data_IF_359347098186
#
_entry.id   IF_359347098186
#
_cell.length_a   1.000
_cell.length_b   1.000
_cell.length_c   1.000
_cell.angle_alpha   90.00
_cell.angle_beta   90.00
_cell.angle_gamma   90.00
#
_symmetry.space_group_name_H-M   'P 1'
#
loop_
_entity.id
_entity.type
_entity.pdbx_description
1 polymer ?
#
# COMPACT_ATOMS: atom_id res chain seq x y z
N UNK A 1 53.91 -3.87 -12.21
CA UNK A 1 54.02 -4.21 -11.20
C UNK A 1 54.66 -4.57 -9.42
N UNK A 2 54.26 -4.17 -8.28
CA UNK A 2 52.95 -3.75 -7.45
C UNK A 2 53.28 -2.32 -7.28
N UNK A 3 52.22 -1.38 -7.28
CA UNK A 3 51.26 -0.67 -7.18
C UNK A 3 51.41 0.20 -5.93
N UNK A 4 50.69 1.48 -6.24
CA UNK A 4 50.95 2.78 -5.92
C UNK A 4 49.98 2.93 -4.83
N UNK A 5 50.42 3.35 -3.96
CA UNK A 5 49.31 4.89 -3.23
C UNK A 5 48.58 4.41 -2.72
N UNK A 6 48.56 4.43 -1.30
CA UNK A 6 47.84 4.67 -0.16
C UNK A 6 46.47 5.86 -0.01
N UNK A 7 45.43 5.76 0.33
CA UNK A 7 44.72 6.57 1.15
C UNK A 7 44.26 7.99 0.28
N UNK A 8 43.11 8.39 -0.27
CA UNK A 8 41.87 9.09 0.82
C UNK A 8 40.66 8.99 -0.26
N UNK A 9 39.71 8.99 0.52
CA UNK A 9 38.18 9.24 0.88
C UNK A 9 37.58 10.04 -0.75
N UNK A 10 36.75 9.25 -1.04
CA UNK A 10 35.41 10.03 -1.62
C UNK A 10 33.78 8.26 -1.16
N UNK A 11 33.30 8.58 0.16
CA UNK A 11 31.87 9.15 -0.17
C UNK A 11 31.38 8.66 -0.94
N UNK A 12 31.02 7.41 -0.94
CA UNK A 12 28.70 6.87 -1.68
C UNK A 12 28.39 6.45 -0.59
N UNK A 13 27.63 7.40 -0.29
CA UNK A 13 26.56 7.49 0.77
C UNK A 13 26.14 5.96 0.96
N UNK A 14 26.52 5.35 1.97
CA UNK A 14 24.98 4.82 3.01
C UNK A 14 24.05 5.48 2.77
N UNK A 15 23.59 4.52 1.91
CA UNK A 15 22.01 4.44 1.57
C UNK A 15 21.87 3.90 3.00
N UNK A 16 21.83 5.03 4.05
CA UNK A 16 20.47 4.67 5.11
C UNK A 16 19.46 5.50 4.49
N UNK A 17 18.40 4.03 3.87
CA UNK A 17 17.19 4.69 3.91
C UNK A 17 16.84 5.13 4.89
N UNK A 18 16.37 6.43 4.73
CA UNK A 18 15.99 7.46 5.39
C UNK A 18 14.63 6.61 6.10
N UNK A 19 14.82 5.90 7.20
CA UNK A 19 13.67 5.58 8.02
C UNK A 19 13.31 7.20 8.54
N UNK A 20 12.09 7.66 7.40
CA UNK A 20 11.34 8.08 7.14
C UNK A 20 10.28 7.70 7.15
N UNK A 21 9.97 6.43 8.18
CA UNK A 21 8.58 5.89 8.29
C UNK A 21 7.71 6.83 9.15
N UNK A 22 7.37 7.81 8.78
CA UNK A 22 6.94 8.97 9.00
C UNK A 22 5.17 8.23 9.05
N UNK A 23 4.77 7.59 10.23
CA UNK A 23 3.25 7.22 10.19
C UNK A 23 2.51 8.74 10.26
N UNK A 24 2.73 9.20 8.96
CA UNK A 24 1.39 10.49 8.14
C UNK A 24 0.79 9.51 7.48
N UNK A 25 -0.43 8.60 7.56
CA UNK A 25 -0.88 7.95 7.31
C UNK A 25 -2.04 8.73 6.29
N UNK A 26 -1.46 9.78 5.84
CA UNK A 26 -2.11 10.38 4.42
C UNK A 26 -1.97 9.28 3.03
N UNK A 27 -3.16 9.56 2.37
CA UNK A 27 -3.31 9.11 0.90
C UNK A 27 -2.27 9.40 0.01
N UNK A 28 -1.31 8.62 -0.69
CA UNK A 28 -0.62 8.83 -1.85
C UNK A 28 -0.69 9.81 -2.42
N UNK A 29 0.39 10.88 -2.64
CA UNK A 29 0.34 11.71 -4.33
C UNK A 29 0.31 10.49 -5.21
N UNK A 30 0.46 11.40 -6.50
CA UNK A 30 0.20 10.79 -7.94
C UNK A 30 2.01 9.85 -8.07
N UNK A 31 2.78 10.66 -8.06
CA UNK A 31 4.12 10.00 -7.91
C UNK A 31 4.07 8.49 -6.58
N UNK A 32 4.05 8.80 -5.84
CA UNK A 32 3.96 7.68 -5.20
C UNK A 32 3.01 6.79 -5.37
N UNK A 33 1.85 6.52 -5.75
CA UNK A 33 1.02 6.07 -5.86
C UNK A 33 1.49 4.77 -7.92
N UNK A 34 2.16 5.85 -8.72
CA UNK A 34 2.73 5.02 -9.50
C UNK A 34 3.53 4.07 -9.64
N UNK A 35 4.93 4.47 -8.77
CA UNK A 35 5.69 3.63 -8.40
C UNK A 35 5.00 2.43 -7.52
N UNK A 36 4.37 2.27 -6.33
CA UNK A 36 4.04 1.48 -6.17
C UNK A 36 3.14 0.10 -6.81
N UNK A 37 2.28 1.06 -7.97
CA UNK A 37 1.57 0.48 -9.22
C UNK A 37 2.36 -0.13 -10.25
N UNK A 38 3.87 0.33 -10.41
CA UNK A 38 4.72 -0.55 -11.17
C UNK A 38 5.33 -1.61 -10.36
N UNK A 39 5.42 -1.48 -9.05
CA UNK A 39 6.72 -2.93 -8.71
C UNK A 39 5.36 -3.83 -8.70
N UNK A 40 3.80 -3.61 -8.28
CA UNK A 40 2.39 -4.88 -8.06
C UNK A 40 2.51 -4.91 -9.24
N UNK A 41 2.27 -4.63 -10.50
CA UNK A 41 2.28 -5.10 -11.64
C UNK A 41 3.62 -5.54 -12.51
N UNK A 42 4.78 -5.65 -12.08
CA UNK A 42 5.85 -6.45 -12.27
C UNK A 42 6.58 -7.37 -11.84
N UNK A 43 5.16 -7.75 -9.84
CA UNK A 43 5.99 -8.81 -9.47
C UNK A 43 4.56 -9.29 -8.99
N UNK A 44 3.98 -10.42 -9.57
CA UNK A 44 2.87 -11.14 -9.99
C UNK A 44 2.90 -12.02 -8.47
N UNK A 45 4.51 -12.30 -7.99
CA UNK A 45 4.70 -13.83 -6.99
C UNK A 45 4.76 -13.24 -5.45
N UNK A 46 4.89 -11.74 -5.68
CA UNK A 46 4.36 -10.72 -4.34
C UNK A 46 3.40 -10.78 -3.47
N UNK A 47 1.92 -10.94 -4.54
CA UNK A 47 0.71 -9.99 -4.42
C UNK A 47 0.12 -10.54 -3.37
N UNK A 48 0.27 -11.92 -2.96
CA UNK A 48 -0.13 -12.56 -1.66
C UNK A 48 -0.11 -11.89 -0.70
N UNK A 49 1.66 -11.59 -0.53
CA UNK A 49 2.51 -11.16 0.98
C UNK A 49 2.03 -9.49 0.97
N UNK A 50 2.02 -8.86 -0.56
CA UNK A 50 1.51 -7.30 -0.22
C UNK A 50 -0.12 -7.30 0.17
N UNK A 51 -1.10 -7.88 0.03
CA UNK A 51 -2.49 -8.38 0.10
C UNK A 51 -2.15 -8.22 2.05
N UNK A 52 -1.46 -9.28 2.25
CA UNK A 52 -1.81 -9.40 4.01
C UNK A 52 -1.17 -8.49 4.73
N UNK A 53 -0.20 -7.50 4.11
CA UNK A 53 0.46 -6.21 4.70
C UNK A 53 -0.75 -5.29 4.56
N UNK A 54 -1.02 -5.28 3.66
CA UNK A 54 -2.46 -4.00 3.91
C UNK A 54 -3.38 -4.61 4.47
N UNK A 55 -3.66 -5.60 4.64
CA UNK A 55 -4.87 -5.88 5.67
C UNK A 55 -4.35 -5.67 7.04
N UNK A 56 -2.68 -6.31 7.44
CA UNK A 56 -2.77 -5.69 8.65
C UNK A 56 -2.73 -4.27 9.09
N UNK A 57 -1.89 -4.10 8.18
CA UNK A 57 -1.54 -2.41 8.66
C UNK A 57 -3.18 -1.77 8.34
N UNK A 58 -4.29 -1.98 7.69
CA UNK A 58 -5.05 -1.64 7.60
C UNK A 58 -6.14 -2.09 9.15
N UNK A 59 -5.97 -3.31 9.65
CA UNK A 59 -6.71 -3.48 10.73
C UNK A 59 -6.10 -2.91 11.95
N UNK A 60 -4.54 -2.79 12.04
CA UNK A 60 -3.96 -1.95 13.23
C UNK A 60 -4.03 -0.44 12.97
N UNK A 61 -4.85 0.38 11.72
CA UNK A 61 -5.01 1.09 11.96
C UNK A 61 -6.31 2.05 12.19
N UNK A 62 -6.83 0.54 12.44
CA UNK A 62 -8.55 1.24 12.47
C UNK A 62 -9.08 1.03 14.40
N UNK A 63 -9.78 2.01 14.55
CA UNK A 63 -10.63 1.91 15.35
C UNK A 63 -11.30 1.28 16.34
N UNK A 64 -11.63 0.58 17.16
CA UNK A 64 -13.17 -0.04 17.70
C UNK A 64 -14.30 0.17 17.01
N UNK A 65 -14.65 1.28 17.37
CA UNK A 65 -15.63 1.83 16.63
C UNK A 65 -15.36 1.33 14.70
N UNK A 66 -14.72 2.00 13.98
CA UNK A 66 -14.49 1.84 12.83
C UNK A 66 -14.64 -0.10 12.49
N UNK A 67 -13.89 -0.70 13.39
CA UNK A 67 -14.19 -2.39 13.29
C UNK A 67 -15.61 -2.76 13.28
N UNK A 68 -16.43 -2.01 14.34
CA UNK A 68 -18.15 -2.76 14.28
C UNK A 68 -18.54 -1.73 13.31
N UNK A 69 -18.86 -0.71 12.75
CA UNK A 69 -19.14 -0.14 11.53
C UNK A 69 -18.71 -1.33 10.19
N UNK A 70 -17.67 -1.24 10.01
CA UNK A 70 -17.28 -2.64 8.91
C UNK A 70 -17.56 -3.58 9.30
N UNK A 71 -17.72 -4.03 10.56
CA UNK A 71 -18.40 -5.86 10.90
C UNK A 71 -20.18 -5.36 10.33
N UNK A 72 -20.84 -4.34 10.67
CA UNK A 72 -22.38 -4.49 10.66
C UNK A 72 -22.22 -3.90 9.20
N UNK A 73 -21.36 -3.29 8.58
CA UNK A 73 -22.11 -3.63 6.92
C UNK A 73 -21.65 -3.57 5.99
N UNK A 74 -20.39 -4.91 6.14
CA UNK A 74 -19.98 -5.38 5.55
C UNK A 74 -20.58 -6.97 5.71
N UNK A 75 -21.14 -7.16 6.73
CA UNK A 75 -21.85 -8.65 7.56
C UNK A 75 -20.62 -9.21 7.73
N UNK A 76 -19.18 -9.28 7.57
CA UNK A 76 -18.33 -9.96 7.66
C UNK A 76 -17.11 -9.77 8.82
N UNK A 77 -16.30 -10.34 9.56
CA UNK A 77 -14.92 -10.41 10.71
C UNK A 77 -14.63 -9.08 10.00
N UNK A 78 -14.03 -7.79 10.70
CA UNK A 78 -13.71 -6.16 10.20
C UNK A 78 -12.34 -7.57 9.01
N UNK A 79 -11.44 -8.20 9.94
CA UNK A 79 -10.47 -8.68 9.11
C UNK A 79 -10.40 -9.48 8.00
N UNK A 80 -12.05 -10.35 7.80
CA UNK A 80 -12.41 -10.63 6.40
C UNK A 80 -12.42 -9.59 5.29
N UNK A 81 -13.39 -8.55 5.52
CA UNK A 81 -13.42 -7.63 5.20
C UNK A 81 -12.85 -6.35 4.70
N UNK A 82 -11.52 -6.43 5.20
CA UNK A 82 -10.25 -5.78 4.99
C UNK A 82 -9.41 -6.52 4.39
N UNK A 83 -9.04 -7.71 4.40
CA UNK A 83 -8.17 -8.72 3.73
C UNK A 83 -9.23 -8.53 1.90
N UNK A 84 -10.42 -8.57 2.07
CA UNK A 84 -10.99 -8.58 0.91
C UNK A 84 -10.92 -6.93 -0.12
N UNK A 85 -10.92 -6.29 0.64
CA UNK A 85 -10.94 -5.02 -0.04
C UNK A 85 -9.36 -4.80 -0.50
N UNK A 86 -7.86 -4.86 0.41
CA UNK A 86 -6.97 -5.13 0.33
C UNK A 86 -6.87 -6.16 -1.23
N UNK A 87 -7.05 -7.07 -1.14
CA UNK A 87 -6.89 -8.24 -2.59
C UNK A 87 -7.62 -7.42 -3.77
N UNK A 88 -8.57 -6.78 -3.84
CA UNK A 88 -9.19 -6.18 -5.00
C UNK A 88 -8.45 -4.47 -5.32
N UNK A 89 -8.19 -4.02 -4.51
CA UNK A 89 -7.33 -2.80 -4.46
C UNK A 89 -6.22 -3.75 -5.62
N UNK A 90 -5.04 -4.58 -4.71
CA UNK A 90 -4.07 -5.01 -5.35
C UNK A 90 -4.24 -5.32 -6.81
N UNK A 91 -5.65 -5.99 -6.97
CA UNK A 91 -6.00 -7.13 -8.22
C UNK A 91 -6.25 -5.88 -9.37
N UNK A 92 -7.21 -4.96 -8.61
CA UNK A 92 -7.14 -3.37 -9.65
C UNK A 92 -6.08 -2.68 -10.24
N UNK A 93 -4.79 -2.59 -9.52
CA UNK A 93 -3.86 -2.16 -9.72
C UNK A 93 -2.86 -2.46 -10.45
N UNK A 94 -3.03 -4.57 -10.51
CA UNK A 94 -2.34 -4.94 -11.16
C UNK A 94 -2.60 -5.50 -12.55
N UNK A 95 -4.37 -5.31 -12.98
CA UNK A 95 -4.43 -4.96 -14.48
C UNK A 95 -4.99 -3.55 -14.33
N UNK A 96 -3.88 -2.62 -13.78
CA UNK A 96 -4.19 -1.36 -14.65
C UNK A 96 -5.91 -1.02 -14.66
N UNK A 97 -6.66 -1.42 -14.22
CA UNK A 97 -8.04 -1.27 -13.92
C UNK A 97 -7.85 -0.14 -12.86
N UNK A 98 -7.39 -0.32 -11.68
CA UNK A 98 -7.14 0.88 -10.83
C UNK A 98 -6.31 1.85 -10.69
N UNK A 99 -6.25 2.72 -11.12
CA UNK A 99 -5.69 4.21 -11.61
C UNK A 99 -5.20 4.92 -10.39
N UNK A 100 -4.64 6.04 -10.37
CA UNK A 100 -4.51 7.23 -9.17
C UNK A 100 -5.85 7.93 -9.06
N UNK A 101 -6.42 8.14 -9.80
CA UNK A 101 -8.15 8.51 -9.84
C UNK A 101 -8.70 7.88 -8.84
N UNK A 102 -8.72 6.34 -9.25
CA UNK A 102 -9.64 5.58 -8.49
C UNK A 102 -9.26 5.93 -7.07
N UNK A 103 -7.75 5.35 -7.27
CA UNK A 103 -7.07 5.53 -5.59
C UNK A 103 -7.86 6.90 -4.85
N UNK A 104 -7.40 7.30 -5.32
CA UNK A 104 -7.79 9.18 -4.40
C UNK A 104 -8.91 9.55 -3.93
N UNK A 105 -10.01 8.88 -5.41
CA UNK A 105 -11.53 9.68 -4.86
C UNK A 105 -11.82 8.14 -3.79
N UNK A 106 -11.15 7.01 -3.87
CA UNK A 106 -11.34 6.05 -2.19
C UNK A 106 -10.46 6.90 -1.21
N UNK A 107 -9.59 7.07 -1.34
CA UNK A 107 -9.15 7.64 -0.40
C UNK A 107 -9.49 8.89 0.96
N UNK A 108 -10.10 9.70 -0.73
CA UNK A 108 -10.67 10.91 0.00
C UNK A 108 -12.33 10.49 0.40
N UNK A 109 -12.76 9.44 0.13
CA UNK A 109 -14.22 9.12 0.01
C UNK A 109 -14.23 9.40 1.94
N UNK A 110 -15.29 10.36 2.26
CA UNK A 110 -15.92 10.42 4.05
C UNK A 110 -16.12 8.69 4.69
N UNK A 111 -16.03 8.58 5.93
CA UNK A 111 -16.48 7.47 6.00
C UNK A 111 -17.89 6.85 6.38
N UNK A 112 -18.44 7.91 6.20
CA UNK A 112 -20.16 7.30 5.58
C UNK A 112 -20.25 7.31 4.69
N UNK A 113 -19.53 7.00 3.55
CA UNK A 113 -19.26 6.90 2.03
C UNK A 113 -19.03 5.32 1.72
N UNK A 114 -19.65 4.79 0.48
CA UNK A 114 -19.00 3.50 0.06
C UNK A 114 -18.20 3.59 -1.24
N UNK A 115 -17.20 3.74 -1.23
CA UNK A 115 -16.89 2.89 -2.50
C UNK A 115 -16.46 1.43 -2.46
N UNK A 116 -17.00 0.58 -3.59
CA UNK A 116 -16.76 -0.39 -3.81
C UNK A 116 -15.87 -0.86 -5.42
N UNK A 117 -14.40 -1.40 -4.81
CA UNK A 117 -13.72 -2.08 -5.79
C UNK A 117 -14.64 -3.29 -5.97
N UNK A 118 -14.54 -3.19 -7.34
CA UNK A 118 -14.97 -4.73 -7.97
C UNK A 118 -13.79 -6.20 -8.04
N UNK A 119 -14.07 -7.02 -8.33
CA UNK A 119 -13.63 -8.04 -7.99
C UNK A 119 -12.95 -8.05 -9.13
N UNK A 120 -11.55 -7.62 -9.54
CA UNK A 120 -10.83 -7.32 -11.03
C UNK A 120 -10.11 -9.02 -11.05
N UNK A 121 -10.43 -10.00 -12.27
CA UNK A 121 -9.88 -11.00 -12.52
C UNK A 121 -8.08 -10.88 -12.88
#
# INVERSE_FOLDING_TARGET
MPNRIQLIAALIATLAIPSLVRADGGAWNRETFEYYASVIREQPSTHSRIIHGCAENGLAAMTDRARAEVERDSGMPAAKAIAEVCRRMIKGIASGAVRYEAYRAWAETPDDKRVVFPDYK
#
